data_IF_426060809513
#
_entry.id   IF_426060809513
#
_cell.length_a   1.000
_cell.length_b   1.000
_cell.length_c   1.000
_cell.angle_alpha   90.00
_cell.angle_beta   90.00
_cell.angle_gamma   90.00
#
_symmetry.space_group_name_H-M   'P 1'
#
loop_
_entity.id
_entity.type
_entity.pdbx_description
1 polymer ?
#
# COMPACT_ATOMS: atom_id res chain seq x y z
N UNK A 1 20.03 -32.82 -15.87
CA UNK A 1 20.17 -34.32 -15.26
C UNK A 1 20.16 -33.33 -13.56
N UNK A 2 19.13 -34.45 -12.80
CA UNK A 2 18.80 -33.82 -11.04
C UNK A 2 20.65 -34.22 -10.51
N UNK A 3 20.87 -32.92 -9.90
CA UNK A 3 22.21 -32.74 -9.04
C UNK A 3 22.15 -32.59 -7.66
N UNK A 4 22.79 -32.86 -7.27
CA UNK A 4 23.09 -32.62 -5.16
C UNK A 4 24.35 -32.18 -5.19
N UNK A 5 24.64 -31.09 -4.84
CA UNK A 5 25.78 -30.35 -4.82
C UNK A 5 26.26 -29.75 -3.52
N UNK A 6 26.94 -29.41 -2.93
CA UNK A 6 26.77 -29.10 -1.80
C UNK A 6 28.87 -28.20 -1.73
N UNK A 7 29.29 -27.05 -1.72
CA UNK A 7 30.75 -25.92 -1.85
C UNK A 7 30.19 -25.18 -0.44
N UNK A 8 31.96 -25.49 -0.02
CA UNK A 8 31.99 -24.18 0.85
C UNK A 8 31.74 -22.54 0.48
N UNK A 9 32.49 -21.77 1.25
CA UNK A 9 32.53 -20.51 1.00
C UNK A 9 33.24 -19.97 -0.51
N UNK A 10 32.10 -19.17 -0.86
CA UNK A 10 32.79 -17.98 -2.28
C UNK A 10 32.61 -19.03 -3.37
N UNK A 11 31.73 -20.18 -3.46
CA UNK A 11 31.93 -20.94 -4.25
C UNK A 11 30.79 -20.99 -5.33
N UNK A 12 31.22 -21.15 -6.63
CA UNK A 12 30.07 -21.09 -7.74
C UNK A 12 29.77 -22.61 -8.28
N UNK A 13 28.31 -22.94 -8.31
CA UNK A 13 27.80 -23.99 -8.66
C UNK A 13 26.83 -23.21 -9.65
N UNK A 14 26.73 -24.64 -10.42
CA UNK A 14 26.01 -24.40 -11.69
C UNK A 14 24.85 -25.86 -11.64
N UNK A 15 23.74 -26.02 -12.27
CA UNK A 15 23.11 -27.56 -11.73
C UNK A 15 22.26 -26.91 -13.03
N UNK A 16 21.44 -28.11 -13.52
CA UNK A 16 20.03 -28.51 -14.52
C UNK A 16 18.80 -28.49 -13.55
N UNK A 17 17.85 -28.77 -14.07
CA UNK A 17 16.97 -29.49 -13.24
C UNK A 17 16.97 -29.94 -12.69
N UNK A 18 15.67 -29.92 -11.79
CA UNK A 18 15.50 -31.20 -10.32
C UNK A 18 16.78 -31.03 -9.81
N UNK A 19 17.48 -29.80 -9.56
CA UNK A 19 18.61 -29.75 -8.21
C UNK A 19 18.38 -29.28 -7.15
N UNK A 20 19.55 -29.90 -6.25
CA UNK A 20 19.68 -29.43 -5.08
C UNK A 20 20.91 -28.45 -4.61
N UNK A 21 20.92 -27.51 -4.37
CA UNK A 21 22.32 -27.04 -4.51
C UNK A 21 22.45 -26.42 -2.84
N UNK A 22 23.64 -26.51 -2.32
CA UNK A 22 23.59 -26.36 -0.72
C UNK A 22 25.36 -25.18 -1.00
N UNK A 23 25.50 -24.22 -0.23
CA UNK A 23 26.43 -23.16 -0.91
C UNK A 23 26.80 -22.58 0.62
N UNK A 24 28.13 -22.23 0.84
CA UNK A 24 28.37 -21.12 2.03
C UNK A 24 28.14 -19.90 2.20
N UNK A 25 28.34 -18.97 2.74
CA UNK A 25 28.06 -17.29 2.27
C UNK A 25 29.28 -16.77 1.35
N UNK A 26 28.78 -15.89 0.13
CA UNK A 26 29.35 -15.24 -0.63
C UNK A 26 29.56 -15.91 -2.09
N UNK A 27 27.95 -17.02 -1.63
CA UNK A 27 28.08 -17.92 -2.97
C UNK A 27 27.77 -17.39 -3.92
N UNK A 28 27.47 -17.80 -5.54
CA UNK A 28 26.63 -18.03 -6.18
C UNK A 28 26.02 -19.38 -6.64
N UNK A 29 25.14 -19.32 -6.55
CA UNK A 29 24.19 -21.07 -7.42
C UNK A 29 23.14 -20.31 -8.09
N UNK A 30 23.53 -21.28 -9.04
CA UNK A 30 22.83 -21.67 -10.67
C UNK A 30 21.49 -22.74 -10.88
N UNK A 31 20.29 -23.01 -10.89
CA UNK A 31 20.16 -23.63 -11.07
C UNK A 31 19.03 -23.84 -12.37
N UNK A 32 18.91 -24.63 -12.65
CA UNK A 32 17.51 -25.05 -13.54
C UNK A 32 16.20 -25.02 -12.90
N UNK A 33 14.73 -25.26 -13.39
CA UNK A 33 13.67 -25.24 -13.11
C UNK A 33 13.47 -26.57 -12.30
N UNK A 34 12.62 -26.57 -11.29
CA UNK A 34 12.11 -27.06 -10.11
C UNK A 34 13.53 -27.96 -8.96
N UNK A 35 14.09 -26.44 -8.63
CA UNK A 35 15.55 -26.53 -7.80
C UNK A 35 15.03 -26.54 -6.90
N UNK A 36 16.09 -26.57 -5.66
CA UNK A 36 16.02 -25.90 -4.75
C UNK A 36 17.69 -25.19 -4.39
N UNK A 37 17.77 -24.25 -3.78
CA UNK A 37 19.31 -23.67 -3.41
C UNK A 37 19.18 -22.90 -2.61
N UNK A 38 20.40 -23.22 -1.58
CA UNK A 38 20.51 -22.63 -0.11
C UNK A 38 21.75 -21.94 -0.38
N UNK A 39 21.90 -21.19 0.48
CA UNK A 39 23.31 -20.65 0.73
C UNK A 39 23.28 -19.65 1.76
N UNK A 40 24.36 -18.94 2.33
CA UNK A 40 24.71 -18.45 3.34
C UNK A 40 24.49 -16.93 2.91
N UNK A 41 24.87 -15.70 3.77
CA UNK A 41 24.68 -14.59 3.34
C UNK A 41 25.70 -13.68 2.22
N UNK A 42 25.48 -12.73 1.80
CA UNK A 42 25.74 -11.86 0.69
C UNK A 42 25.93 -13.15 -0.35
N UNK A 43 25.30 -14.44 -0.47
CA UNK A 43 25.11 -15.11 -1.77
C UNK A 43 23.83 -14.37 -3.14
N UNK A 44 24.20 -15.01 -4.18
CA UNK A 44 23.41 -14.36 -5.23
C UNK A 44 22.67 -16.04 -5.85
N UNK A 45 21.42 -16.15 -5.98
CA UNK A 45 20.76 -17.57 -5.96
C UNK A 45 20.37 -17.28 -7.46
N UNK A 46 20.53 -18.16 -8.59
CA UNK A 46 19.28 -17.90 -9.78
C UNK A 46 18.86 -19.46 -9.94
N UNK A 47 17.24 -19.22 -10.14
CA UNK A 47 16.82 -20.46 -10.86
C UNK A 47 15.35 -20.31 -11.90
N UNK A 48 15.31 -21.30 -11.82
CA UNK A 48 14.10 -21.32 -13.45
C UNK A 48 12.45 -21.01 -12.28
N UNK A 49 11.96 -21.63 -12.89
CA UNK A 49 10.27 -22.30 -12.76
C UNK A 49 9.82 -23.26 -11.76
N UNK A 50 9.12 -22.79 -10.31
CA UNK A 50 9.13 -23.96 -9.63
C UNK A 50 9.96 -24.06 -8.73
N UNK A 51 10.66 -22.92 -8.30
CA UNK A 51 11.86 -23.13 -7.40
C UNK A 51 12.19 -22.83 -5.69
N UNK A 52 12.94 -23.21 -5.13
CA UNK A 52 12.81 -23.01 -3.84
C UNK A 52 14.27 -22.01 -3.45
N UNK A 53 14.23 -20.87 -3.45
CA UNK A 53 15.70 -20.05 -3.34
C UNK A 53 15.67 -19.83 -1.66
N UNK A 54 15.99 -20.11 -0.47
CA UNK A 54 16.89 -19.58 0.43
C UNK A 54 18.22 -19.31 0.77
N UNK A 55 18.76 -17.65 1.18
CA UNK A 55 19.81 -17.35 1.93
C UNK A 55 19.36 -16.85 2.47
N UNK A 56 21.17 -15.80 3.33
CA UNK A 56 21.28 -15.14 4.65
C UNK A 56 20.67 -13.47 4.14
N UNK A 57 21.13 -12.63 5.15
CA UNK A 57 20.82 -11.59 4.93
C UNK A 57 21.71 -11.02 3.59
N UNK A 58 21.79 -9.61 3.43
CA UNK A 58 22.27 -8.60 1.79
C UNK A 58 22.65 -9.59 0.79
N UNK A 59 21.54 -11.12 0.58
CA UNK A 59 21.76 -11.50 -0.57
C UNK A 59 20.75 -11.45 -1.95
N UNK A 60 21.05 -12.19 -2.94
CA UNK A 60 20.29 -11.46 -4.30
C UNK A 60 19.60 -12.69 -4.25
N UNK A 61 18.36 -12.71 -4.41
CA UNK A 61 17.59 -14.02 -5.52
C UNK A 61 16.76 -13.94 -6.70
N UNK A 62 16.87 -14.57 -7.35
CA UNK A 62 16.06 -14.31 -8.58
C UNK A 62 15.49 -15.47 -9.37
N UNK A 63 14.04 -15.74 -9.40
CA UNK A 63 13.60 -16.69 -9.54
C UNK A 63 12.38 -16.66 -10.80
N UNK A 64 12.39 -17.76 -11.40
CA UNK A 64 11.06 -17.69 -12.54
C UNK A 64 9.81 -17.70 -11.54
N UNK A 65 8.22 -18.31 -12.47
CA UNK A 65 7.22 -18.28 -12.30
C UNK A 65 6.93 -19.33 -11.33
N UNK A 66 5.79 -19.14 -10.14
CA UNK A 66 5.78 -19.99 -9.04
C UNK A 66 6.96 -20.73 -8.32
N UNK A 67 7.43 -19.83 -8.20
CA UNK A 67 8.63 -19.76 -6.88
C UNK A 67 8.77 -19.21 -5.86
N UNK A 68 9.24 -19.60 -4.50
CA UNK A 68 9.27 -19.18 -3.26
C UNK A 68 11.34 -18.30 -2.97
N UNK A 69 11.05 -17.58 -2.45
CA UNK A 69 12.32 -16.75 -2.32
C UNK A 69 11.73 -16.14 -1.13
N UNK A 70 12.74 -16.54 -0.03
CA UNK A 70 13.34 -15.99 1.15
C UNK A 70 14.48 -16.02 1.80
N UNK A 71 14.94 -14.99 2.28
CA UNK A 71 16.14 -13.98 2.43
C UNK A 71 16.06 -13.19 3.94
N UNK A 72 17.20 -12.70 4.29
CA UNK A 72 17.54 -12.21 5.41
C UNK A 72 17.30 -10.68 5.05
N UNK A 73 17.86 -9.72 6.28
CA UNK A 73 17.72 -8.33 6.18
C UNK A 73 18.37 -7.55 4.81
N UNK A 74 18.28 -6.73 4.23
CA UNK A 74 18.60 -5.97 3.19
C UNK A 74 19.23 -7.05 1.78
N UNK A 75 18.08 -7.60 1.82
CA UNK A 75 18.24 -8.44 0.65
C UNK A 75 17.16 -7.97 -0.65
N UNK A 76 17.57 -8.31 -1.94
CA UNK A 76 17.33 -8.16 -2.70
C UNK A 76 16.43 -9.78 -3.60
N UNK A 77 15.36 -9.53 -3.65
CA UNK A 77 14.46 -10.39 -4.67
C UNK A 77 13.43 -10.45 -5.75
N UNK A 78 14.03 -10.98 -6.85
CA UNK A 78 13.18 -11.07 -8.15
C UNK A 78 12.49 -12.13 -8.47
N UNK A 79 11.11 -12.37 -8.38
CA UNK A 79 10.62 -13.49 -8.67
C UNK A 79 9.41 -12.82 -10.20
N UNK A 80 9.38 -13.84 -11.06
CA UNK A 80 8.15 -14.09 -11.79
C UNK A 80 6.95 -13.94 -11.58
N UNK A 81 5.85 -14.93 -12.00
CA UNK A 81 4.66 -14.48 -11.68
C UNK A 81 4.04 -15.99 -10.96
N UNK A 82 2.50 -15.52 -9.64
CA UNK A 82 2.39 -16.10 -8.90
C UNK A 82 4.03 -16.72 -7.95
N UNK A 83 4.30 -15.31 -7.44
CA UNK A 83 5.21 -16.38 -6.77
C UNK A 83 5.46 -15.52 -5.14
N UNK A 84 6.53 -16.13 -4.43
CA UNK A 84 5.94 -15.76 -2.71
C UNK A 84 7.83 -15.58 -2.52
N UNK A 85 7.44 -13.95 -2.08
CA UNK A 85 9.13 -13.39 -1.13
C UNK A 85 8.99 -12.80 -0.20
N UNK A 86 9.47 -13.37 0.65
CA UNK A 86 10.09 -13.16 2.28
C UNK A 86 11.30 -12.81 2.59
N UNK A 87 11.08 -11.38 3.32
CA UNK A 87 13.07 -11.35 3.72
C UNK A 87 12.94 -10.08 4.53
N UNK A 88 13.79 -9.53 5.42
CA UNK A 88 13.43 -9.03 6.44
C UNK A 88 13.85 -7.60 5.91
N UNK A 89 14.10 -6.58 7.20
CA UNK A 89 14.33 -5.58 7.03
C UNK A 89 15.16 -5.06 5.78
N UNK A 90 14.59 -3.45 5.70
CA UNK A 90 15.29 -2.88 4.62
C UNK A 90 15.42 -3.66 3.17
N UNK A 91 14.49 -4.38 2.74
CA UNK A 91 14.56 -5.64 1.94
C UNK A 91 13.86 -4.99 0.55
N UNK A 92 14.24 -5.03 -0.63
CA UNK A 92 13.74 -5.02 -2.20
C UNK A 92 13.10 -6.45 -3.04
N UNK A 93 12.02 -6.17 -2.79
CA UNK A 93 11.49 -7.48 -4.07
C UNK A 93 10.41 -6.42 -4.76
N UNK A 94 10.41 -7.39 -6.06
CA UNK A 94 10.05 -7.12 -7.13
C UNK A 94 8.98 -8.74 -7.78
N UNK A 95 7.85 -8.45 -7.99
CA UNK A 95 7.44 -9.34 -8.56
C UNK A 95 6.30 -9.47 -9.38
N UNK A 96 6.20 -9.70 -10.70
CA UNK A 96 4.73 -9.90 -11.35
C UNK A 96 3.05 -10.36 -10.69
N UNK A 97 2.65 -10.77 -11.68
CA UNK A 97 1.55 -11.04 -11.50
C UNK A 97 0.98 -11.67 -10.26
N UNK A 98 -0.23 -11.52 -9.50
CA UNK A 98 -0.73 -12.68 -8.81
C UNK A 98 0.60 -13.30 -7.68
N UNK A 99 1.60 -12.46 -7.65
CA UNK A 99 2.21 -12.66 -5.89
C UNK A 99 2.21 -12.62 -4.55
N UNK A 100 2.84 -12.89 -4.12
CA UNK A 100 2.98 -12.25 -2.45
C UNK A 100 4.48 -11.83 -2.02
N UNK A 101 4.24 -10.52 -1.52
CA UNK A 101 5.46 -10.08 -1.07
C UNK A 101 5.29 -9.85 0.44
N UNK A 102 6.40 -10.20 0.91
CA UNK A 102 6.45 -10.09 2.56
C UNK A 102 7.33 -9.34 3.24
N UNK A 103 7.44 -8.00 3.45
CA UNK A 103 8.96 -7.43 4.16
C UNK A 103 8.66 -6.92 5.50
N UNK A 104 10.28 -6.44 6.18
CA UNK A 104 9.97 -5.83 7.55
C UNK A 104 9.56 -4.63 6.93
N UNK A 105 10.63 -3.92 7.89
CA UNK A 105 10.33 -2.31 8.12
C UNK A 105 11.17 -1.77 7.02
N UNK A 106 11.08 -0.73 6.89
CA UNK A 106 11.75 0.21 5.90
C UNK A 106 12.00 -0.03 4.44
N UNK A 107 10.94 -1.23 3.93
CA UNK A 107 11.27 -2.33 3.04
C UNK A 107 10.66 -1.73 1.21
N UNK A 108 11.04 -2.06 0.28
CA UNK A 108 10.50 -1.46 -1.00
C UNK A 108 9.84 -3.13 -1.45
N UNK A 109 8.66 -2.71 -1.94
CA UNK A 109 8.33 -3.78 -2.64
C UNK A 109 7.23 -3.51 -4.22
N UNK A 110 7.63 -4.00 -5.29
CA UNK A 110 6.75 -3.72 -6.07
C UNK A 110 6.30 -5.08 -7.23
N UNK A 111 4.95 -5.23 -7.31
CA UNK A 111 4.42 -6.29 -8.07
C UNK A 111 3.00 -5.90 -8.63
N UNK A 112 3.08 -6.80 -9.85
CA UNK A 112 1.80 -6.48 -10.65
C UNK A 112 0.88 -6.32 -10.53
N UNK A 113 -0.22 -6.82 -11.49
CA UNK A 113 -1.85 -7.09 -10.97
C UNK A 113 -2.42 -8.08 -10.11
N UNK A 114 -3.19 -8.30 -9.36
CA UNK A 114 -4.03 -9.06 -8.22
C UNK A 114 -2.65 -9.27 -7.32
N UNK A 115 -2.15 -8.54 -6.60
CA UNK A 115 -0.67 -8.93 -5.86
C UNK A 115 -1.52 -8.90 -4.42
N UNK A 116 -0.65 -9.20 -3.49
CA UNK A 116 -0.40 -8.73 -2.35
C UNK A 116 1.08 -8.32 -1.47
N UNK A 117 0.99 -7.35 -0.93
CA UNK A 117 2.11 -6.76 -0.82
C UNK A 117 1.61 -6.66 0.83
N UNK A 118 2.42 -7.38 1.46
CA UNK A 118 3.16 -6.86 3.21
C UNK A 118 4.21 -6.26 4.24
N UNK A 119 4.31 -4.89 4.02
CA UNK A 119 5.26 -4.08 5.09
C UNK A 119 5.46 -4.09 6.32
N UNK A 120 6.51 -3.68 7.00
CA UNK A 120 6.39 -2.69 8.36
C UNK A 120 6.06 -0.96 7.91
N UNK A 121 6.55 -0.49 9.40
CA UNK A 121 6.57 0.84 8.87
C UNK A 121 7.78 1.22 8.13
N UNK A 122 7.50 2.53 7.67
CA UNK A 122 8.46 3.30 6.58
C UNK A 122 8.50 2.77 5.27
N UNK A 123 7.46 1.81 5.43
CA UNK A 123 7.60 0.77 3.76
C UNK A 123 7.06 1.98 2.49
N UNK A 124 7.81 1.11 1.24
CA UNK A 124 7.12 1.96 0.11
C UNK A 124 6.84 0.30 -0.81
N UNK A 125 5.48 0.84 -1.58
CA UNK A 125 4.81 -0.80 -1.74
C UNK A 125 4.01 -0.11 -3.27
N UNK A 126 4.32 -0.40 -4.15
CA UNK A 126 3.81 0.12 -5.78
C UNK A 126 3.35 -1.34 -6.49
N UNK A 127 2.25 -1.41 -6.82
CA UNK A 127 1.28 -2.88 -7.11
C UNK A 127 0.40 -2.27 -8.23
N UNK A 128 0.01 -2.88 -9.26
CA UNK A 128 -0.57 -2.86 -10.06
C UNK A 128 -2.50 -2.73 -9.58
N UNK A 129 -3.65 -3.02 -10.83
CA UNK A 129 -5.21 -3.16 -10.85
C UNK A 129 -4.86 -4.27 -9.42
N UNK A 130 -6.55 -4.61 -8.78
CA UNK A 130 -6.89 -5.75 -8.04
C UNK A 130 -5.89 -6.17 -6.87
N UNK A 131 -5.16 -5.30 -6.25
CA UNK A 131 -3.89 -5.16 -5.50
C UNK A 131 -4.34 -5.42 -4.23
N UNK A 132 -3.68 -5.57 -3.44
CA UNK A 132 -4.12 -4.86 -1.97
C UNK A 132 -2.90 -5.31 -1.22
N UNK A 133 -2.61 -3.33 -0.30
CA UNK A 133 -1.14 -3.50 0.17
C UNK A 133 -1.87 -2.80 1.28
N UNK A 134 -0.93 -3.50 2.51
CA UNK A 134 -0.43 -3.37 4.02
C UNK A 134 0.67 -2.76 4.32
N UNK A 135 0.78 -1.94 5.18
CA UNK A 135 1.88 -1.20 5.67
C UNK A 135 2.08 -0.97 7.24
N UNK A 136 2.71 -0.50 7.53
CA UNK A 136 2.86 0.19 9.19
C UNK A 136 2.75 2.03 9.09
N UNK A 137 3.02 2.76 10.19
CA UNK A 137 3.09 4.01 10.12
C UNK A 137 4.06 4.49 8.83
N UNK A 138 3.91 5.79 8.84
CA UNK A 138 5.02 6.34 7.68
C UNK A 138 5.10 5.52 6.38
N UNK A 139 4.58 5.12 6.45
CA UNK A 139 4.26 4.28 4.44
C UNK A 139 3.86 5.02 3.22
N UNK A 140 4.30 4.72 2.31
CA UNK A 140 3.78 5.00 1.03
C UNK A 140 3.34 4.15 -0.10
N UNK A 141 1.97 4.08 -0.35
CA UNK A 141 1.57 2.97 -0.71
C UNK A 141 0.49 3.52 -2.16
N UNK A 142 1.29 3.17 -3.15
CA UNK A 142 0.54 3.33 -4.94
C UNK A 142 -0.21 1.71 -5.21
N UNK A 143 -1.34 2.30 -5.95
CA UNK A 143 -2.01 1.07 -6.67
C UNK A 143 -2.74 1.72 -7.81
N UNK A 144 -2.88 0.69 -8.70
CA UNK A 144 -3.71 0.74 -9.60
C UNK A 144 -5.86 0.34 -9.62
N UNK A 145 -6.66 0.54 -10.26
CA UNK A 145 -7.48 0.60 -10.01
C UNK A 145 -8.13 -1.19 -9.16
N UNK A 146 -9.46 -0.58 -8.30
CA UNK A 146 -9.80 -1.64 -7.59
C UNK A 146 -9.34 -2.16 -6.45
N UNK A 147 -8.26 -1.20 -6.26
CA UNK A 147 -7.07 -1.52 -4.79
C UNK A 147 -7.76 -1.53 -3.78
N UNK A 148 -6.76 -2.22 -2.61
CA UNK A 148 -7.27 -1.78 -1.33
C UNK A 148 -5.77 -1.47 -0.58
N UNK A 149 -5.61 -0.53 -0.08
CA UNK A 149 -4.77 0.05 0.79
C UNK A 149 -4.29 0.10 2.17
N UNK A 150 -4.06 -0.33 2.68
CA UNK A 150 -4.42 -0.33 4.40
C UNK A 150 -3.02 0.20 5.37
N UNK A 151 -2.60 1.29 5.85
CA UNK A 151 -1.72 1.82 6.29
C UNK A 151 -1.83 2.42 7.82
N UNK A 152 -0.85 2.92 8.48
CA UNK A 152 -1.09 3.22 10.10
C UNK A 152 -0.89 4.83 9.81
N UNK A 153 -0.62 5.18 10.63
CA UNK A 153 -0.92 6.75 10.95
C UNK A 153 0.48 7.13 10.11
N UNK A 154 0.24 8.74 9.56
CA UNK A 154 1.38 9.66 9.24
C UNK A 154 2.14 8.84 7.50
N UNK A 155 0.79 8.43 6.54
CA UNK A 155 0.89 7.26 5.58
C UNK A 155 0.31 8.28 4.49
N UNK A 156 0.70 7.82 3.73
CA UNK A 156 0.88 8.28 1.98
C UNK A 156 0.03 6.76 0.99
N UNK A 157 -0.85 7.24 0.53
CA UNK A 157 -1.82 6.47 0.00
C UNK A 157 -2.37 6.88 -0.86
N UNK A 158 -2.15 6.62 -2.25
CA UNK A 158 -2.56 6.63 -3.89
C UNK A 158 -3.01 5.86 -4.73
N UNK A 159 -4.78 5.60 -5.09
CA UNK A 159 -5.29 4.44 -5.94
C UNK A 159 -6.00 4.79 -7.08
N UNK A 160 -5.90 4.16 -7.96
CA UNK A 160 -6.82 4.08 -9.38
C UNK A 160 -8.17 4.49 -8.67
N UNK A 161 -9.50 4.11 -10.22
CA UNK A 161 -11.21 4.01 -9.26
C UNK A 161 -11.15 2.99 -8.22
N UNK A 162 -11.85 3.05 -7.91
CA UNK A 162 -13.21 1.49 -7.21
C UNK A 162 -12.49 1.30 -6.06
N UNK A 163 -11.25 2.20 -5.23
CA UNK A 163 -10.21 1.45 -4.35
C UNK A 163 -11.23 2.27 -3.20
N UNK A 164 -10.33 1.24 -2.34
CA UNK A 164 -10.61 1.13 -0.97
C UNK A 164 -9.06 1.85 -0.13
N UNK A 165 -9.13 2.84 0.67
CA UNK A 165 -7.71 3.13 1.10
C UNK A 165 -8.71 3.85 2.74
N UNK A 166 -7.79 2.63 3.05
CA UNK A 166 -7.39 2.99 4.94
C UNK A 166 -6.53 3.45 5.90
N UNK A 167 -6.16 4.96 6.30
CA UNK A 167 -5.24 4.97 7.02
C UNK A 167 -5.36 5.16 8.45
N UNK A 168 -4.51 5.80 9.24
CA UNK A 168 -4.23 6.19 10.60
C UNK A 168 -4.30 7.96 10.62
N UNK A 169 -3.67 8.42 11.54
CA UNK A 169 -4.17 9.67 11.57
C UNK A 169 -2.79 10.51 11.20
N UNK A 170 -2.73 11.73 10.61
CA UNK A 170 -1.77 12.44 9.74
C UNK A 170 -1.86 12.00 8.69
N UNK A 171 -2.72 11.77 8.00
CA UNK A 171 -2.19 10.59 6.50
C UNK A 171 -3.00 11.34 4.98
N UNK A 172 -2.44 10.77 4.07
CA UNK A 172 -2.67 11.53 2.75
C UNK A 172 -3.49 10.47 2.16
N UNK A 173 -4.54 10.80 1.79
CA UNK A 173 -5.42 9.58 1.60
C UNK A 173 -6.14 10.27 -0.12
N UNK A 174 -5.54 9.41 -1.50
CA UNK A 174 -5.98 9.93 -2.82
C UNK A 174 -6.43 8.85 -3.61
N UNK A 175 -7.66 9.38 -4.30
CA UNK A 175 -8.02 7.58 -5.05
C UNK A 175 -8.85 8.24 -6.55
N UNK A 176 -8.83 7.52 -7.36
CA UNK A 176 -9.89 7.70 -8.07
C UNK A 176 -11.47 7.45 -8.03
N UNK A 177 -12.25 7.72 -8.80
CA UNK A 177 -13.81 7.35 -8.70
C UNK A 177 -14.47 6.48 -8.50
N UNK A 178 -15.64 6.32 -7.37
CA UNK A 178 -16.44 5.59 -7.03
C UNK A 178 -15.56 4.74 -5.80
N UNK A 179 -14.46 5.77 -5.37
CA UNK A 179 -13.80 4.88 -4.20
C UNK A 179 -14.21 5.18 -3.02
N UNK A 180 -13.51 4.68 -1.70
CA UNK A 180 -13.78 5.00 -0.45
C UNK A 180 -12.53 4.94 0.66
N UNK A 181 -12.40 6.10 0.94
CA UNK A 181 -11.58 6.78 1.79
C UNK A 181 -12.06 6.86 3.35
N UNK A 182 -10.95 6.18 4.51
CA UNK A 182 -11.56 6.54 5.47
C UNK A 182 -9.64 7.05 6.22
N UNK A 183 -10.44 7.96 7.20
CA UNK A 183 -9.30 8.62 7.72
C UNK A 183 -9.13 8.46 8.98
N UNK A 184 -8.19 8.31 9.99
CA UNK A 184 -8.21 9.21 11.38
C UNK A 184 -8.49 10.45 11.33
N UNK A 185 -7.79 11.39 12.45
CA UNK A 185 -8.07 12.41 12.51
C UNK A 185 -6.37 13.42 12.18
N UNK A 186 -6.75 14.67 11.44
CA UNK A 186 -5.64 15.01 10.75
C UNK A 186 -5.51 15.00 9.80
N UNK A 187 -6.08 14.05 8.81
CA UNK A 187 -6.02 13.69 7.56
C UNK A 187 -6.40 14.41 6.14
N UNK A 188 -6.22 14.52 5.25
CA UNK A 188 -6.43 14.88 3.98
C UNK A 188 -6.87 13.99 2.89
N UNK A 189 -8.04 13.53 2.76
CA UNK A 189 -8.43 12.85 1.50
C UNK A 189 -9.25 13.28 0.26
N UNK A 190 -8.88 13.08 -0.33
CA UNK A 190 -9.23 13.58 -2.17
C UNK A 190 -9.65 12.28 -2.93
N UNK A 191 -10.53 12.32 -3.25
CA UNK A 191 -11.09 11.47 -4.56
C UNK A 191 -12.00 12.43 -5.71
N UNK A 192 -12.11 11.45 -6.92
CA UNK A 192 -13.04 11.62 -8.03
C UNK A 192 -14.39 11.31 -7.59
N UNK A 193 -15.52 11.45 -8.49
CA UNK A 193 -16.56 11.12 -8.24
C UNK A 193 -17.37 10.16 -7.67
N UNK A 194 -18.31 10.37 -7.10
CA UNK A 194 -19.74 9.00 -6.56
C UNK A 194 -18.47 8.54 -5.44
N UNK A 195 -17.76 9.13 -5.06
CA UNK A 195 -16.97 8.80 -3.63
C UNK A 195 -17.47 9.27 -2.82
N UNK A 196 -16.90 8.00 -1.32
CA UNK A 196 -17.19 8.28 -0.17
C UNK A 196 -15.92 8.53 0.87
N UNK A 197 -15.93 9.69 1.30
CA UNK A 197 -14.62 10.10 2.28
C UNK A 197 -15.65 9.96 3.77
N UNK A 198 -14.33 9.32 4.59
CA UNK A 198 -14.90 9.62 5.95
C UNK A 198 -13.32 9.78 7.15
N UNK A 199 -13.11 10.83 7.32
CA UNK A 199 -12.75 11.52 8.38
C UNK A 199 -12.97 11.66 9.70
N UNK A 200 -11.56 11.84 10.93
CA UNK A 200 -12.16 12.55 12.46
C UNK A 200 -12.23 13.77 12.15
N UNK A 201 -11.42 14.18 13.38
CA UNK A 201 -11.40 15.69 13.41
C UNK A 201 -10.04 16.69 12.85
N UNK A 202 -10.19 17.75 12.48
CA UNK A 202 -9.58 18.64 11.93
C UNK A 202 -9.15 18.05 10.49
N UNK A 203 -9.93 17.65 9.12
CA UNK A 203 -9.46 16.66 8.50
C UNK A 203 -10.26 17.27 6.80
N UNK A 204 -9.40 17.63 6.37
CA UNK A 204 -9.73 17.84 4.88
C UNK A 204 -10.41 16.91 3.77
N UNK A 205 -11.71 17.07 3.06
CA UNK A 205 -11.91 16.26 2.83
C UNK A 205 -12.57 16.65 1.58
N UNK A 206 -12.09 16.15 0.25
CA UNK A 206 -12.32 17.00 -0.98
C UNK A 206 -12.83 15.85 -2.26
N UNK A 207 -13.81 15.78 -2.47
CA UNK A 207 -14.55 14.64 -3.81
C UNK A 207 -15.29 15.64 -5.20
N UNK A 208 -15.37 14.80 -5.83
CA UNK A 208 -15.89 14.94 -7.19
C UNK A 208 -17.76 14.91 -7.36
N UNK A 209 -18.22 15.18 -7.95
CA UNK A 209 -19.75 14.99 -7.64
C UNK A 209 -20.37 13.80 -7.43
N UNK A 210 -21.74 13.93 -7.15
CA UNK A 210 -22.29 12.78 -6.78
C UNK A 210 -22.05 11.82 -5.20
N UNK A 211 -21.09 12.88 -4.09
CA UNK A 211 -20.11 12.04 -3.42
C UNK A 211 -20.44 12.28 -1.81
N UNK A 212 -20.29 11.19 -1.02
CA UNK A 212 -20.81 12.02 0.50
C UNK A 212 -19.09 11.78 1.29
N UNK A 213 -19.65 13.15 1.98
CA UNK A 213 -18.37 13.38 3.08
C UNK A 213 -18.84 13.26 4.54
N UNK A 214 -18.02 12.94 5.46
CA UNK A 214 -18.45 12.88 6.85
C UNK A 214 -17.29 13.14 7.19
N UNK A 215 -17.17 14.24 8.15
CA UNK A 215 -16.06 14.54 8.89
C UNK A 215 -16.63 15.30 10.15
N UNK A 216 -16.02 15.14 10.84
CA UNK A 216 -16.07 15.24 12.14
C UNK A 216 -15.78 17.18 12.51
N UNK A 217 -15.81 17.41 13.82
CA UNK A 217 -15.09 18.69 14.75
C UNK A 217 -13.82 19.13 13.95
N UNK A 218 -14.23 20.19 13.50
CA UNK A 218 -12.43 21.18 12.40
C UNK A 218 -12.77 20.65 11.48
N UNK A 219 -13.34 19.86 11.01
CA UNK A 219 -12.84 19.32 9.57
C UNK A 219 -13.77 20.28 8.43
N UNK A 220 -13.01 20.70 7.28
CA UNK A 220 -13.38 21.48 5.82
C UNK A 220 -13.52 20.15 5.18
N UNK A 221 -15.07 20.40 4.36
CA UNK A 221 -15.47 19.34 3.50
C UNK A 221 -15.70 20.38 1.60
N UNK A 222 -15.68 19.84 1.23
CA UNK A 222 -15.65 20.57 -0.30
C UNK A 222 -15.76 19.17 -1.46
N UNK A 223 -16.90 19.18 -2.20
CA UNK A 223 -17.82 18.48 -2.92
C UNK A 223 -18.44 19.12 -4.16
N UNK A 224 -18.21 18.61 -5.11
CA UNK A 224 -18.75 18.66 -6.43
C UNK A 224 -20.47 18.56 -6.33
N UNK A 225 -21.28 18.81 -7.34
CA UNK A 225 -22.92 18.83 -7.54
C UNK A 225 -23.22 17.72 -6.71
N UNK A 226 -24.52 17.83 -6.68
CA UNK A 226 -25.45 16.67 -6.20
C UNK A 226 -24.72 15.55 -4.48
N UNK A 227 -24.04 16.22 -3.95
CA UNK A 227 -22.78 15.83 -2.64
C UNK A 227 -23.97 16.04 -2.09
N UNK A 228 -23.85 15.03 -0.61
CA UNK A 228 -23.99 15.23 0.70
C UNK A 228 -22.93 15.52 1.88
N UNK A 229 -22.77 17.15 2.50
CA UNK A 229 -21.79 16.87 3.06
C UNK A 229 -22.08 16.53 4.94
N UNK A 230 -21.24 15.50 5.76
CA UNK A 230 -22.22 15.13 6.60
C UNK A 230 -20.48 15.87 8.11
N UNK A 231 -21.62 16.34 9.05
CA UNK A 231 -20.59 17.52 9.99
C UNK A 231 -20.78 16.58 11.07
N UNK A 232 -19.76 15.27 11.71
CA UNK A 232 -20.68 14.87 12.85
C UNK A 232 -19.88 15.81 14.18
N UNK A 233 -20.90 16.34 15.30
CA UNK A 233 -20.14 16.97 16.15
C UNK A 233 -20.85 16.18 17.62
N UNK A 234 -19.88 16.02 18.65
CA UNK A 234 -20.25 15.38 19.71
C UNK A 234 -20.44 16.84 20.75
N UNK A 235 -21.75 16.26 21.37
CA UNK A 235 -22.48 17.16 22.29
C UNK A 235 -21.77 16.93 23.84
N UNK A 236 -21.32 16.51 24.38
CA UNK A 236 -20.77 15.35 25.01
C UNK A 236 -21.86 13.70 25.90
N UNK A 237 -22.42 13.71 25.50
CA UNK A 237 -23.39 12.61 24.99
C UNK A 237 -23.47 11.85 23.94
N UNK A 238 -23.72 11.52 22.72
CA UNK A 238 -24.11 11.48 21.89
C UNK A 238 -23.47 12.42 20.19
N UNK A 239 -23.17 11.66 19.08
CA UNK A 239 -22.92 12.44 18.66
C UNK A 239 -24.72 13.10 17.65
N UNK A 240 -24.48 14.63 17.03
CA UNK A 240 -25.43 15.04 16.49
C UNK A 240 -25.02 15.05 15.10
N UNK A 241 -25.70 15.28 14.28
CA UNK A 241 -25.38 15.28 12.26
C UNK A 241 -26.03 16.70 11.79
N UNK A 242 -25.25 17.44 11.63
CA UNK A 242 -25.24 18.71 10.27
C UNK A 242 -25.03 18.09 9.22
N UNK A 243 -26.18 18.41 8.20
CA UNK A 243 -26.23 17.77 6.87
C UNK A 243 -26.45 18.74 5.86
N UNK A 244 -25.29 18.91 4.63
CA UNK A 244 -25.80 20.24 3.77
C UNK A 244 -25.56 19.22 2.17
N UNK A 245 -26.15 19.90 1.57
CA UNK A 245 -25.85 18.90 0.15
C UNK A 245 -25.98 20.17 -1.05
N UNK A 246 -24.53 20.05 -1.62
CA UNK A 246 -24.26 21.06 -2.96
C UNK A 246 -25.04 20.93 -4.12
N UNK A 247 -25.78 22.24 -4.00
CA UNK A 247 -26.44 22.87 -5.15
C UNK A 247 -28.32 22.83 -4.48
N UNK A 248 -28.03 22.99 -2.71
CA UNK A 248 -28.88 23.47 -2.41
C UNK A 248 -29.09 24.47 -1.67
N UNK A 249 -30.12 24.96 -1.31
CA UNK A 249 -30.37 26.18 -0.32
C UNK A 249 -28.72 26.94 0.06
N UNK A 250 -28.27 27.34 -1.11
CA UNK A 250 -26.92 28.27 -0.59
C UNK A 250 -25.99 27.67 -0.99
N UNK A 251 -25.74 26.00 -0.97
CA UNK A 251 -24.70 25.11 -0.58
C UNK A 251 -24.20 25.20 -2.38
N UNK A 252 -23.03 25.83 -2.40
CA UNK A 252 -21.84 25.75 -3.71
C UNK A 252 -21.31 24.77 -3.68
N UNK A 253 -21.26 24.30 -5.27
CA UNK A 253 -20.51 23.04 -5.05
C UNK A 253 -18.99 23.62 -5.64
N UNK A 254 -17.87 22.69 -4.79
CA UNK A 254 -16.71 22.85 -4.97
C UNK A 254 -16.20 24.08 -4.05
N UNK A 255 -16.88 24.48 -3.20
CA UNK A 255 -16.67 25.67 -2.02
C UNK A 255 -16.15 24.70 -0.72
N UNK A 256 -15.45 25.25 -0.13
CA UNK A 256 -14.83 24.23 1.27
C UNK A 256 -16.25 24.94 2.40
N UNK A 257 -16.77 24.03 2.96
CA UNK A 257 -17.42 24.28 3.71
C UNK A 257 -17.27 23.90 6.07
N UNK A 258 -17.06 24.51 6.35
CA UNK A 258 -17.15 23.99 7.85
C UNK A 258 -17.95 24.44 9.17
N UNK A 259 -18.31 23.72 10.05
CA UNK A 259 -18.91 24.29 10.59
C UNK A 259 -18.23 24.64 11.86
N UNK A 260 -19.12 26.49 12.49
CA UNK A 260 -18.58 27.38 13.49
C UNK A 260 -18.75 26.82 14.85
N UNK A 261 -18.46 27.84 15.64
CA UNK A 261 -18.45 27.83 17.00
C UNK A 261 -20.09 28.09 17.42
N UNK A 262 -20.82 28.27 16.49
CA UNK A 262 -22.31 28.75 16.73
C UNK A 262 -23.27 27.42 16.09
N UNK A 263 -22.63 25.83 15.85
CA UNK A 263 -23.02 25.16 15.00
C UNK A 263 -23.90 25.21 13.94
N UNK A 264 -23.65 26.62 13.13
CA UNK A 264 -23.48 26.52 11.27
C UNK A 264 -22.66 26.40 10.35
N UNK A 265 -23.13 25.64 9.30
CA UNK A 265 -22.31 25.53 8.08
C UNK A 265 -22.01 26.84 7.45
N UNK A 266 -20.70 27.24 7.41
CA UNK A 266 -20.36 28.09 7.15
C UNK A 266 -19.37 28.09 6.08
N UNK A 267 -19.03 29.25 4.81
CA UNK A 267 -18.14 28.71 3.59
C UNK A 267 -16.77 29.51 4.52
N UNK A 268 -15.41 28.59 3.96
CA UNK A 268 -14.19 29.04 4.29
C UNK A 268 -13.40 30.13 3.66
N UNK A 269 -13.80 30.53 2.57
CA UNK A 269 -13.11 31.83 2.07
C UNK A 269 -13.88 32.85 2.41
N UNK A 270 -14.64 33.08 3.61
CA UNK A 270 -15.18 34.15 4.30
C UNK A 270 -13.96 34.92 5.46
N UNK A 271 -13.09 33.98 5.61
CA UNK A 271 -12.36 34.32 6.90
C UNK A 271 -11.18 35.03 6.27
N UNK A 272 -10.74 35.19 4.83
CA UNK A 272 -9.44 35.70 4.20
C UNK A 272 -9.84 37.28 3.92
N UNK A 273 -11.09 37.81 4.36
CA UNK A 273 -11.77 38.94 4.17
C UNK A 273 -11.97 40.60 4.92
N UNK A 274 -11.43 39.77 6.53
CA UNK A 274 -11.66 40.44 7.56
C UNK A 274 -10.13 40.54 8.48
#
# INVERSE_FOLDING_TARGET
>A
YKSTLTAGYGSTQTAEHGSSLTAGYGSTATAGQDSSLIAGYGSSLTSGIRSFLTAGYGSTLIAGLRSVLIAGYGSSLTSGIRSTLTAGYGSNQIASYGSSLIAGHESIQVAGHKSMLIAGKGSSQTAGFRSTLIAGAGSVQLAGDRSRLIAGADSNQTAGDRSKLLAGNNSYLTAGDRSKLTGGHDCTLMAGDQSRLTAGKNSVLTAGARSKLIGSEGSTLSAGEDSTLVFRLWDGKRYRQLVARTGENGIEADIPYYVNDDDDIVNKTDEDDT
#
